data_IF_422874454902
#
_entry.id   IF_422874454902
#
_cell.length_a   1.000
_cell.length_b   1.000
_cell.length_c   1.000
_cell.angle_alpha   90.00
_cell.angle_beta   90.00
_cell.angle_gamma   90.00
#
_symmetry.space_group_name_H-M   'P 1'
#
loop_
_entity.id
_entity.type
_entity.pdbx_description
1 polymer ?
#
# COMPACT_ATOMS: atom_id res chain seq x y z
N UNK A 1 8.28 -0.04 13.76
CA UNK A 1 7.22 -1.04 13.56
C UNK A 1 6.31 -0.21 13.55
N UNK A 2 6.25 -0.15 11.54
CA UNK A 2 4.86 0.60 11.22
C UNK A 2 3.59 0.24 11.66
N UNK A 3 2.72 1.02 11.87
CA UNK A 3 1.33 0.30 11.69
C UNK A 3 0.66 0.10 10.70
N UNK A 4 0.00 -0.95 10.52
CA UNK A 4 -0.97 -1.75 9.25
C UNK A 4 -1.40 -0.25 8.65
N UNK A 5 -1.87 0.97 9.88
CA UNK A 5 -2.70 2.09 8.68
C UNK A 5 -2.02 2.99 8.10
N UNK A 6 -0.43 2.83 8.77
CA UNK A 6 0.79 3.15 7.55
C UNK A 6 1.16 2.42 6.28
N UNK A 7 0.91 1.34 6.28
CA UNK A 7 1.12 0.39 4.82
C UNK A 7 0.07 0.84 4.13
N UNK A 8 0.44 0.66 2.08
CA UNK A 8 -0.09 1.04 1.69
C UNK A 8 -0.20 -0.22 0.72
N UNK A 9 -1.48 -0.61 -0.07
CA UNK A 9 -1.26 -1.62 -1.28
C UNK A 9 -1.72 -0.81 -2.49
N UNK A 10 -0.98 -1.15 -3.24
CA UNK A 10 -1.33 -0.53 -4.56
C UNK A 10 -2.77 -1.77 -5.16
N UNK A 11 -3.50 -0.93 -5.40
CA UNK A 11 -4.99 -1.82 -5.81
C UNK A 11 -5.15 -1.84 -7.40
N UNK A 12 -3.77 -1.88 -8.04
CA UNK A 12 -4.07 -2.00 -9.46
C UNK A 12 -4.04 -3.61 -9.76
N UNK A 13 -5.29 -4.24 -10.47
CA UNK A 13 -5.81 -5.42 -10.80
C UNK A 13 -4.86 -6.67 -10.64
N UNK A 14 -3.46 -6.55 -11.44
CA UNK A 14 -2.27 -6.76 -11.76
C UNK A 14 -1.09 -6.69 -10.90
N UNK A 15 -0.96 -6.16 -9.75
CA UNK A 15 0.68 -5.81 -8.96
C UNK A 15 0.13 -6.20 -7.06
N UNK A 16 -1.02 -5.89 -6.19
CA UNK A 16 -0.64 -6.17 -4.87
C UNK A 16 -0.04 -5.45 -4.31
N UNK A 17 1.39 -4.79 -4.84
CA UNK A 17 2.33 -4.25 -3.99
C UNK A 17 1.90 -3.72 -2.89
N UNK A 18 2.55 -3.92 -1.25
CA UNK A 18 2.34 -3.16 -0.33
C UNK A 18 3.51 -2.21 0.45
N UNK A 19 3.60 -0.88 0.36
CA UNK A 19 4.66 -0.07 0.53
C UNK A 19 4.77 -0.48 2.04
N UNK A 20 5.82 -0.50 2.55
CA UNK A 20 5.63 -0.35 3.48
C UNK A 20 6.98 0.55 4.44
N UNK A 21 6.66 1.37 5.44
CA UNK A 21 6.95 2.68 5.76
C UNK A 21 8.67 2.20 6.28
N UNK A 22 8.78 1.43 7.14
CA UNK A 22 9.94 0.79 7.96
C UNK A 22 10.96 0.50 6.95
N UNK A 23 10.41 -0.41 6.10
CA UNK A 23 11.55 -0.72 4.89
C UNK A 23 11.85 0.48 3.82
N UNK A 24 10.64 1.05 3.63
CA UNK A 24 10.34 2.33 2.42
C UNK A 24 10.91 1.58 1.15
N UNK A 25 11.43 2.35 -0.07
CA UNK A 25 11.41 1.51 -1.23
C UNK A 25 12.47 1.75 -1.48
N UNK A 26 13.25 0.82 -1.36
CA UNK A 26 15.02 0.92 -2.43
C UNK A 26 14.34 0.96 -4.08
N UNK A 27 13.51 0.55 -4.70
CA UNK A 27 13.67 0.33 -5.99
C UNK A 27 13.08 1.83 -6.76
N UNK A 28 12.73 2.45 -5.97
CA UNK A 28 11.83 4.00 -6.01
C UNK A 28 12.94 4.98 -5.31
N UNK A 29 14.19 4.62 -5.12
CA UNK A 29 14.66 5.41 -3.82
C UNK A 29 14.52 5.95 -2.51
N UNK A 30 13.89 5.93 -1.92
CA UNK A 30 12.62 5.99 -0.90
C UNK A 30 13.63 5.33 -0.18
N UNK A 31 13.84 6.38 1.09
CA UNK A 31 14.59 5.58 2.42
C UNK A 31 13.86 5.25 3.18
N UNK A 32 14.34 4.07 4.45
CA UNK A 32 13.28 3.24 5.28
C UNK A 32 12.88 4.82 6.25
N UNK A 33 11.65 4.34 7.03
CA UNK A 33 11.28 5.39 7.61
C UNK A 33 10.38 6.44 7.05
N UNK A 34 10.30 6.39 5.46
CA UNK A 34 9.61 7.49 4.93
C UNK A 34 7.76 7.14 4.69
N UNK A 35 7.09 7.62 5.43
CA UNK A 35 5.07 7.29 5.03
C UNK A 35 5.35 8.05 4.27
N UNK A 36 4.05 7.12 3.66
CA UNK A 36 3.55 7.01 2.29
C UNK A 36 2.79 8.48 1.77
N UNK A 37 3.09 9.48 2.71
CA UNK A 37 2.19 10.47 2.69
C UNK A 37 3.52 11.80 2.36
N UNK A 38 4.41 11.42 2.46
CA UNK A 38 5.78 11.99 2.22
C UNK A 38 6.56 11.40 1.00
N UNK A 39 5.69 10.03 0.29
CA UNK A 39 6.32 10.01 -0.78
C UNK A 39 6.34 11.22 -1.94
N UNK A 40 7.49 11.38 -3.31
CA UNK A 40 7.55 12.42 -4.21
C UNK A 40 5.57 11.81 -5.26
N UNK A 41 5.23 13.13 -5.74
CA UNK A 41 4.23 12.79 -6.43
C UNK A 41 4.46 11.98 -7.96
N UNK A 42 5.55 12.33 -8.31
CA UNK A 42 6.40 11.19 -9.24
C UNK A 42 6.82 10.06 -8.70
N UNK A 43 6.70 9.11 -7.53
CA UNK A 43 6.65 8.73 -7.14
C UNK A 43 5.51 7.42 -7.91
N UNK A 44 5.98 6.36 -8.39
CA UNK A 44 5.08 5.15 -8.75
C UNK A 44 5.67 4.09 -8.46
N UNK A 45 4.50 3.18 -8.47
CA UNK A 45 4.96 1.46 -8.08
C UNK A 45 6.06 0.53 -8.44
N UNK A 46 6.60 0.64 -7.84
CA UNK A 46 7.86 -0.58 -8.04
C UNK A 46 7.37 -1.54 -8.88
N UNK A 47 6.25 -2.10 -8.96
CA UNK A 47 5.88 -3.19 -9.76
C UNK A 47 5.32 -3.63 -11.24
N UNK A 48 3.91 -2.14 -10.78
CA UNK A 48 3.18 -1.96 -12.28
C UNK A 48 3.33 -0.68 -12.97
N UNK A 49 4.09 0.25 -11.85
CA UNK A 49 4.46 1.93 -12.94
C UNK A 49 3.22 2.62 -11.89
N UNK A 50 2.02 2.19 -11.31
CA UNK A 50 0.69 3.05 -10.97
C UNK A 50 0.87 3.95 -10.32
N UNK A 51 0.81 5.43 -10.06
CA UNK A 51 0.50 6.36 -9.50
C UNK A 51 0.26 5.90 -7.71
N UNK A 52 1.01 7.06 -7.00
CA UNK A 52 0.30 6.89 -5.51
C UNK A 52 -0.69 6.74 -5.19
N UNK A 53 -1.99 7.41 -6.14
CA UNK A 53 -3.44 7.56 -6.07
C UNK A 53 -4.12 5.99 -6.38
N UNK A 54 -3.70 5.05 -6.49
CA UNK A 54 -3.70 3.95 -6.91
C UNK A 54 -3.84 3.14 -5.49
N UNK A 55 -2.92 3.80 -4.66
CA UNK A 55 -2.90 2.89 -3.17
C UNK A 55 -3.49 3.27 -2.64
N UNK A 56 -3.92 2.06 -1.48
CA UNK A 56 -4.95 2.40 -0.82
C UNK A 56 -4.43 1.86 1.33
N UNK A 57 -4.65 2.48 1.97
CA UNK A 57 -3.90 1.83 3.47
C UNK A 57 -4.49 0.45 3.55
N UNK A 58 -3.63 -0.59 4.33
CA UNK A 58 -4.04 -1.84 4.67
C UNK A 58 -4.84 -1.54 6.15
N UNK A 59 -4.75 -0.76 6.81
CA UNK A 59 -5.94 -0.95 7.92
C UNK A 59 -6.77 0.75 7.92
N UNK A 60 -7.65 0.75 8.78
CA UNK A 60 -8.76 1.98 8.82
C UNK A 60 -9.30 2.56 8.52
N UNK A 61 -10.44 3.16 8.36
CA UNK A 61 -11.72 3.92 7.67
C UNK A 61 -11.08 4.27 5.82
N UNK A 62 -11.14 3.71 5.24
CA UNK A 62 -11.12 4.11 3.95
C UNK A 62 -10.01 3.02 3.46
N UNK A 63 -9.71 1.98 4.24
CA UNK A 63 -8.90 0.35 3.86
C UNK A 63 -9.91 -0.45 3.10
N UNK A 64 -9.35 -1.10 1.75
CA UNK A 64 -10.19 -2.18 0.67
C UNK A 64 -11.00 -3.51 1.24
N UNK A 65 -10.76 -3.50 2.94
CA UNK A 65 -10.63 -4.71 3.76
C UNK A 65 -12.41 -4.34 4.32
N UNK A 66 -13.08 -2.86 4.26
CA UNK A 66 -14.34 -2.94 4.41
C UNK A 66 -15.33 -3.10 3.92
N UNK A 67 -15.06 -3.99 2.73
CA UNK A 67 -15.76 -4.49 1.79
C UNK A 67 -15.97 -5.90 2.14
N UNK A 68 -16.60 -6.61 2.81
CA UNK A 68 -16.93 -7.55 3.67
C UNK A 68 -15.69 -9.14 3.53
N UNK A 69 -14.95 -9.18 4.16
CA UNK A 69 -14.31 -10.39 4.10
C UNK A 69 -15.56 -11.15 4.67
N UNK A 70 -16.82 -11.28 3.91
CA UNK A 70 -17.49 -12.88 3.73
C UNK A 70 -16.61 -13.53 3.70
N UNK A 71 -15.89 -14.03 4.48
CA UNK A 71 -15.26 -15.91 4.77
C UNK A 71 -16.21 -16.53 4.41
N UNK A 72 -16.25 -17.47 3.29
CA UNK A 72 -16.90 -18.41 3.38
C UNK A 72 -16.71 -19.25 4.65
N UNK A 73 -17.84 -19.41 5.22
CA UNK A 73 -17.90 -20.36 6.15
C UNK A 73 -17.96 -21.86 5.58
N UNK A 74 -16.86 -22.76 5.39
CA UNK A 74 -16.44 -24.14 4.79
C UNK A 74 -18.15 -24.54 4.86
N UNK A 75 -18.44 -25.30 3.64
CA UNK A 75 -19.46 -26.29 3.97
C UNK A 75 -19.06 -27.90 3.82
#
# INVERSE_FOLDING_TARGET
MAKPEEMYQCQTSNCGYVYDPDRGDRKGKIPPGTSFEDLPEDWRCPVCGGSKRCFRPLAGPGSTKEAKCELPTGN
#
